data_IF_275484766526
#
_entry.id   IF_275484766526
#
_cell.length_a   1.000
_cell.length_b   1.000
_cell.length_c   1.000
_cell.angle_alpha   90.00
_cell.angle_beta   90.00
_cell.angle_gamma   90.00
#
_symmetry.space_group_name_H-M   'P 1'
#
loop_
_entity.id
_entity.type
_entity.pdbx_description
1 polymer ?
#
# COMPACT_ATOMS: atom_id res chain seq x y z
N UNK A 1 44.92 28.80 15.16
CA UNK A 1 43.69 29.24 14.54
C UNK A 1 42.81 27.82 14.22
N UNK A 2 41.63 28.42 15.32
CA UNK A 2 40.90 26.95 15.40
C UNK A 2 39.69 27.16 13.74
N UNK A 3 39.37 25.86 13.59
CA UNK A 3 38.84 25.51 12.36
C UNK A 3 37.35 25.28 12.90
N UNK A 4 36.39 25.88 12.95
CA UNK A 4 35.06 25.70 13.24
C UNK A 4 34.50 23.81 12.66
N UNK A 5 34.26 23.45 13.97
CA UNK A 5 33.50 22.10 13.71
C UNK A 5 32.39 22.03 13.25
N UNK A 6 31.76 22.92 12.96
CA UNK A 6 30.37 22.81 12.53
C UNK A 6 29.52 23.22 10.90
N UNK A 7 30.08 22.54 10.34
CA UNK A 7 29.49 22.01 8.99
C UNK A 7 29.24 20.75 8.77
N UNK A 8 29.25 19.64 9.07
CA UNK A 8 28.38 18.47 9.26
C UNK A 8 27.12 19.11 9.36
N UNK A 9 26.70 19.15 7.78
CA UNK A 9 25.15 18.90 7.77
C UNK A 9 24.89 17.50 7.18
N UNK A 10 23.78 17.21 8.57
CA UNK A 10 23.10 16.25 8.49
C UNK A 10 22.79 16.01 7.09
N UNK A 11 23.52 15.14 6.26
CA UNK A 11 23.09 14.37 5.54
C UNK A 11 21.72 13.82 6.08
N UNK A 12 21.06 14.36 5.34
CA UNK A 12 19.13 13.44 5.70
C UNK A 12 19.04 12.41 4.90
N UNK A 13 19.56 11.30 5.55
CA UNK A 13 19.70 10.21 4.74
C UNK A 13 18.30 9.40 4.92
N UNK A 14 17.89 9.92 3.95
CA UNK A 14 16.38 9.21 3.52
C UNK A 14 15.97 7.70 4.20
N UNK A 15 14.93 8.49 5.68
CA UNK A 15 14.36 6.60 6.14
C UNK A 15 14.39 5.55 5.60
N UNK A 16 14.77 4.56 5.65
CA UNK A 16 14.84 3.37 5.08
C UNK A 16 13.21 2.82 5.70
N UNK A 17 12.60 2.33 4.27
CA UNK A 17 10.93 1.54 4.64
C UNK A 17 11.08 0.54 3.85
N UNK A 18 9.68 -0.44 4.48
CA UNK A 18 9.54 -1.67 3.69
C UNK A 18 7.95 -0.80 3.24
N UNK A 19 7.08 -1.04 1.74
CA UNK A 19 6.52 -0.44 1.37
C UNK A 19 5.69 -1.32 0.88
N UNK A 20 4.22 -1.65 1.62
CA UNK A 20 3.20 -2.22 0.99
C UNK A 20 2.37 -1.22 -0.10
N UNK A 21 2.32 -1.89 -1.23
CA UNK A 21 1.33 -1.46 -2.10
C UNK A 21 -0.16 -1.63 -2.35
N UNK A 22 -0.63 -0.67 -2.87
CA UNK A 22 -2.33 -1.42 -2.77
C UNK A 22 -3.10 -0.01 -2.66
N UNK A 23 -4.40 -0.12 -3.41
CA UNK A 23 -5.49 0.97 -2.61
C UNK A 23 -6.05 1.23 -1.20
N UNK A 24 -5.91 -0.46 -0.88
CA UNK A 24 -6.37 -0.62 0.41
C UNK A 24 -7.91 -0.06 1.17
N UNK A 25 -8.88 -0.18 0.11
CA UNK A 25 -10.64 0.50 0.52
C UNK A 25 -10.70 -0.64 1.24
N UNK A 26 -11.37 -0.39 2.58
CA UNK A 26 -11.81 -1.46 3.59
C UNK A 26 -10.77 -2.10 4.47
N UNK A 27 -9.24 -2.29 4.54
CA UNK A 27 -8.43 -2.42 5.17
C UNK A 27 -8.83 -3.98 5.79
N UNK A 28 -9.67 -4.79 4.58
CA UNK A 28 -10.08 -5.99 5.08
C UNK A 28 -8.71 -7.58 5.42
N UNK A 29 -9.02 -8.08 5.40
CA UNK A 29 -8.41 -9.42 5.73
C UNK A 29 -7.35 -9.93 4.81
N UNK A 30 -7.21 -9.67 3.19
CA UNK A 30 -6.64 -9.88 2.38
C UNK A 30 -5.17 -8.79 2.68
N UNK A 31 -5.96 -7.37 2.40
CA UNK A 31 -5.02 -6.13 2.92
C UNK A 31 -4.17 -6.36 4.33
N UNK A 32 -4.98 -6.86 5.53
CA UNK A 32 -4.12 -7.22 6.50
C UNK A 32 -3.03 -8.21 6.46
N UNK A 33 -3.12 -9.26 5.62
CA UNK A 33 -2.06 -10.44 5.64
C UNK A 33 -0.66 -9.55 4.42
N UNK A 34 -1.21 -8.50 4.10
CA UNK A 34 0.15 -7.33 3.29
C UNK A 34 0.41 -6.91 4.22
N UNK A 35 -0.39 -6.12 5.04
CA UNK A 35 0.74 -5.16 6.05
C UNK A 35 0.79 -5.92 7.24
N UNK A 36 0.28 -7.12 7.61
CA UNK A 36 1.39 -8.01 8.68
C UNK A 36 2.38 -8.09 8.22
N UNK A 37 2.60 -8.60 7.07
CA UNK A 37 3.89 -9.12 6.27
C UNK A 37 5.19 -7.64 6.26
N UNK A 38 4.13 -6.87 5.67
CA UNK A 38 4.90 -5.40 5.81
C UNK A 38 5.61 -5.20 6.98
N UNK A 39 5.21 -5.31 8.62
CA UNK A 39 5.35 -4.71 9.41
C UNK A 39 6.28 -5.97 10.20
N UNK A 40 5.88 -7.21 9.63
CA UNK A 40 7.16 -8.42 10.15
C UNK A 40 8.33 -7.99 9.02
N UNK A 41 8.74 -7.53 8.03
CA UNK A 41 9.92 -7.43 7.50
C UNK A 41 10.57 -6.33 7.64
N UNK A 42 9.94 -4.83 8.03
CA UNK A 42 10.42 -3.66 9.05
C UNK A 42 10.74 -3.74 10.08
N UNK A 43 10.58 -4.76 10.92
CA UNK A 43 11.18 -5.01 12.07
C UNK A 43 12.78 -5.74 11.99
N UNK A 44 12.58 -6.78 10.98
CA UNK A 44 13.47 -7.56 10.52
C UNK A 44 14.73 -6.79 9.87
N UNK A 45 14.15 -5.85 9.38
CA UNK A 45 14.82 -4.43 8.29
C UNK A 45 16.03 -3.56 9.22
N UNK A 46 15.39 -3.49 10.36
CA UNK A 46 15.38 -2.06 11.14
C UNK A 46 14.87 -0.79 9.91
N UNK A 47 13.55 -0.95 9.73
CA UNK A 47 13.53 -0.17 8.61
C UNK A 47 11.51 0.41 9.04
N UNK A 48 10.93 1.16 8.02
CA UNK A 48 9.78 1.81 9.00
C UNK A 48 8.61 0.80 8.08
N UNK A 49 7.84 0.25 8.60
CA UNK A 49 6.64 0.22 8.04
C UNK A 49 5.82 0.71 7.16
N UNK A 50 5.42 0.76 5.68
CA UNK A 50 4.79 1.65 5.28
C UNK A 50 4.12 1.55 4.28
N UNK A 51 2.84 1.88 4.19
CA UNK A 51 1.51 1.61 3.23
C UNK A 51 1.68 2.99 2.54
N UNK A 52 2.07 2.62 0.97
CA UNK A 52 1.72 3.79 0.38
C UNK A 52 0.48 3.48 -1.01
N UNK A 53 -0.59 4.11 -0.70
CA UNK A 53 -2.01 4.14 -1.51
C UNK A 53 -2.32 5.78 -1.92
N UNK A 54 -3.65 6.11 -2.91
CA UNK A 54 -3.81 6.77 -3.80
C UNK A 54 -4.77 7.70 -2.39
N UNK A 55 -5.03 8.67 -2.30
CA UNK A 55 -5.47 9.40 -2.24
C UNK A 55 -7.19 9.52 -2.69
N UNK A 56 -6.99 8.87 -4.11
CA UNK A 56 -8.55 8.63 -5.00
C UNK A 56 -8.44 7.57 -5.46
N UNK A 57 -9.42 6.81 -5.71
CA UNK A 57 -9.45 5.49 -6.57
C UNK A 57 -9.14 6.09 -8.02
N UNK A 58 -7.89 4.92 -8.33
CA UNK A 58 -7.57 4.72 -9.48
C UNK A 58 -8.53 4.75 -10.75
N UNK A 59 -9.45 3.57 -10.59
CA UNK A 59 -10.26 3.42 -11.60
C UNK A 59 -11.14 4.65 -11.97
N UNK A 60 -11.57 5.12 -10.81
CA UNK A 60 -12.65 6.63 -10.95
C UNK A 60 -11.66 7.58 -11.66
N UNK A 61 -10.64 8.03 -11.51
CA UNK A 61 -9.72 8.62 -12.52
C UNK A 61 -9.77 8.39 -14.32
N UNK A 62 -9.12 7.00 -13.87
CA UNK A 62 -8.92 6.53 -15.36
C UNK A 62 -10.03 6.40 -15.99
N UNK A 63 -11.48 5.93 -15.59
CA UNK A 63 -13.05 5.73 -16.50
C UNK A 63 -13.88 6.54 -16.49
N UNK A 64 -13.74 7.93 -15.09
CA UNK A 64 -14.64 8.65 -14.82
C UNK A 64 -16.04 8.24 -14.19
N UNK A 65 -15.90 6.95 -13.78
CA UNK A 65 -16.94 6.18 -13.23
C UNK A 65 -16.82 6.32 -11.56
N UNK A 66 -17.49 7.19 -10.70
CA UNK A 66 -17.63 7.23 -9.18
C UNK A 66 -17.29 5.52 -8.67
N UNK A 67 -16.54 5.94 -8.08
CA UNK A 67 -16.24 4.10 -6.65
C UNK A 67 -16.34 4.70 -5.63
N UNK A 68 -16.98 4.24 -4.69
CA UNK A 68 -17.97 4.30 -3.30
C UNK A 68 -16.91 3.61 -2.63
N UNK A 69 -16.11 4.06 -1.71
CA UNK A 69 -15.47 3.88 -0.88
C UNK A 69 -16.11 3.04 0.25
N UNK A 70 -15.57 2.07 1.04
CA UNK A 70 -15.54 1.38 1.99
C UNK A 70 -15.54 2.21 3.39
N UNK A 71 -14.34 3.15 3.35
CA UNK A 71 -13.45 4.07 4.63
C UNK A 71 -13.13 4.64 3.91
N UNK A 72 -13.09 6.21 4.57
CA UNK A 72 -12.65 7.78 4.13
C UNK A 72 -10.84 7.23 4.64
N UNK A 73 -10.13 8.19 3.70
CA UNK A 73 -8.94 8.12 4.02
C UNK A 73 -8.34 8.09 5.41
N UNK A 74 -9.10 8.96 6.02
CA UNK A 74 -8.48 9.08 7.25
C UNK A 74 -9.11 7.54 8.15
N UNK A 75 -9.83 7.04 8.40
CA UNK A 75 -10.67 6.12 8.44
C UNK A 75 -9.20 4.73 8.16
N UNK A 76 -8.96 4.60 6.39
CA UNK A 76 -8.07 3.65 6.25
C UNK A 76 -6.45 3.86 7.19
N UNK A 77 -6.31 5.35 7.04
CA UNK A 77 -5.07 5.26 8.04
C UNK A 77 -5.03 5.19 9.43
N UNK A 78 -6.13 5.12 10.12
CA UNK A 78 -6.28 4.68 11.34
C UNK A 78 -6.78 3.36 11.50
N UNK A 79 -7.01 2.35 10.48
CA UNK A 79 -7.20 0.91 10.65
C UNK A 79 -5.98 0.26 10.52
N UNK A 80 -5.01 1.17 9.53
CA UNK A 80 -3.35 0.76 9.02
C UNK A 80 -2.32 0.62 10.28
N UNK A 81 -2.38 1.68 10.73
CA UNK A 81 -1.65 2.28 11.81
C UNK A 81 -2.44 1.41 13.76
N UNK A 82 -3.70 1.27 13.65
CA UNK A 82 -3.78 0.67 15.20
C UNK A 82 -3.89 -0.88 15.12
N UNK A 83 -4.43 -1.54 13.59
CA UNK A 83 -4.49 -2.76 13.55
C UNK A 83 -3.04 -3.76 13.29
N UNK A 84 -1.91 -2.83 12.51
CA UNK A 84 -1.15 -3.58 11.80
C UNK A 84 -0.09 -2.61 12.09
N UNK A 85 0.47 -1.97 13.07
CA UNK A 85 1.45 -0.98 13.25
C UNK A 85 2.22 -0.88 11.96
N UNK A 86 1.75 0.01 11.18
CA UNK A 86 2.21 0.48 9.87
C UNK A 86 2.53 2.32 10.83
N UNK A 87 3.65 2.75 10.70
CA UNK A 87 3.55 3.44 10.92
C UNK A 87 4.27 4.96 9.78
N UNK A 88 4.20 4.39 8.96
CA UNK A 88 3.88 5.80 7.66
C UNK A 88 2.67 5.29 6.69
N UNK A 89 1.64 6.42 6.13
CA UNK A 89 1.06 6.01 5.56
C UNK A 89 0.93 6.99 4.74
N UNK A 90 1.05 6.92 3.23
CA UNK A 90 1.01 7.82 1.85
C UNK A 90 0.22 7.80 1.12
N UNK A 91 -1.26 8.81 1.11
CA UNK A 91 -1.38 8.71 0.30
C UNK A 91 -0.99 10.12 -0.83
N UNK A 92 -0.61 8.87 -1.90
CA UNK A 92 0.00 9.94 -3.30
C UNK A 92 -1.57 10.41 -3.94
N UNK A 93 -1.14 11.65 -4.08
CA UNK A 93 -2.05 12.34 -5.27
C UNK A 93 -2.34 11.36 -6.62
N UNK A 94 -3.42 10.47 -6.90
CA UNK A 94 -3.41 10.26 -8.15
C UNK A 94 -3.99 11.38 -9.45
N UNK A 95 -2.84 12.16 -9.62
CA UNK A 95 -3.30 12.51 -10.61
C UNK A 95 -2.73 12.09 -12.50
N UNK A 96 -2.79 12.83 -13.32
CA UNK A 96 -2.57 12.83 -14.60
C UNK A 96 -1.02 12.30 -15.04
N UNK A 97 -0.03 12.95 -14.02
CA UNK A 97 1.67 12.75 -13.62
C UNK A 97 1.78 10.89 -12.98
N UNK A 98 0.36 10.81 -12.31
CA UNK A 98 0.89 9.50 -11.50
C UNK A 98 0.51 8.68 -12.38
N UNK A 99 -0.76 8.94 -13.02
CA UNK A 99 -1.17 7.94 -14.26
C UNK A 99 -0.82 7.53 -15.45
N UNK A 100 0.27 8.36 -15.94
CA UNK A 100 0.78 8.41 -16.93
C UNK A 100 2.16 7.40 -16.36
N UNK A 101 2.70 7.61 -15.47
CA UNK A 101 3.99 6.85 -14.63
C UNK A 101 4.02 5.75 -15.79
N UNK A 102 6.04 5.52 -16.18
CA UNK A 102 5.95 4.32 -16.98
C UNK A 102 6.21 3.63 -15.42
N UNK A 103 5.84 2.05 -15.25
CA UNK A 103 6.22 0.99 -14.12
C UNK A 103 7.88 1.16 -13.52
N UNK A 104 8.77 1.35 -14.53
CA UNK A 104 10.31 1.77 -14.02
C UNK A 104 9.93 2.69 -13.27
N UNK A 105 10.21 3.63 -13.58
CA UNK A 105 10.01 5.10 -12.63
C UNK A 105 9.17 5.46 -12.00
N UNK A 106 8.09 4.49 -11.50
CA UNK A 106 7.19 4.34 -10.66
C UNK A 106 7.91 3.86 -9.16
N UNK A 107 8.63 2.83 -9.58
CA UNK A 107 9.71 1.54 -8.94
C UNK A 107 10.27 2.86 -8.64
N UNK A 108 11.29 3.09 -9.21
CA UNK A 108 12.44 4.01 -8.83
C UNK A 108 12.00 5.60 -8.20
N UNK A 109 10.78 6.05 -8.27
CA UNK A 109 10.65 6.93 -7.49
C UNK A 109 10.20 6.19 -5.91
N UNK A 110 9.51 4.99 -5.73
CA UNK A 110 9.01 4.76 -4.52
C UNK A 110 10.99 4.56 -3.86
N UNK A 111 11.82 4.60 -4.38
CA UNK A 111 13.18 4.01 -3.58
C UNK A 111 13.92 5.76 -3.81
N UNK A 112 13.83 6.13 -4.52
CA UNK A 112 14.34 7.58 -4.12
C UNK A 112 13.46 8.70 -3.51
N UNK A 113 12.20 8.76 -3.15
CA UNK A 113 11.46 9.66 -2.72
C UNK A 113 11.28 8.92 -1.28
N UNK A 114 10.94 7.66 -1.13
CA UNK A 114 10.03 6.90 0.02
C UNK A 114 11.19 5.89 0.56
N UNK A 115 12.72 5.58 0.07
CA UNK A 115 13.38 4.87 1.03
C UNK A 115 13.24 3.52 0.64
N UNK A 116 12.37 3.34 -0.13
CA UNK A 116 12.01 1.66 -0.29
C UNK A 116 13.26 0.72 -0.71
N UNK A 117 13.40 -0.19 0.33
CA UNK A 117 14.16 -1.29 0.65
C UNK A 117 13.73 -2.68 0.42
N UNK A 118 12.01 -3.12 0.31
CA UNK A 118 11.50 -4.18 0.57
C UNK A 118 9.98 -3.70 -0.08
N UNK A 119 10.06 -4.58 -0.96
CA UNK A 119 8.18 -4.21 -1.23
C UNK A 119 7.15 -5.44 -1.09
N UNK A 120 5.89 -5.03 -0.50
CA UNK A 120 5.05 -5.75 -0.22
C UNK A 120 3.82 -5.75 -1.07
N UNK A 121 3.37 -6.59 -1.92
CA UNK A 121 2.59 -6.63 -2.93
C UNK A 121 1.34 -7.70 -2.73
N UNK A 122 0.26 -7.59 -3.04
CA UNK A 122 -0.70 -8.59 -3.40
C UNK A 122 -0.40 -9.46 -4.92
N UNK A 123 -1.05 -10.84 -5.20
CA UNK A 123 -0.56 -11.38 -6.21
C UNK A 123 -0.87 -11.28 -7.58
N UNK A 124 -2.46 -10.04 -7.45
CA UNK A 124 -2.94 -9.35 -8.36
C UNK A 124 -2.63 -7.63 -8.62
N UNK A 125 -1.48 -7.51 -7.83
CA UNK A 125 -1.14 -6.16 -7.91
C UNK A 125 -0.69 -5.60 -9.25
N UNK A 126 -1.55 -4.17 -9.70
CA UNK A 126 -0.60 -3.64 -10.80
C UNK A 126 -0.73 -2.26 -10.42
N UNK A 127 0.37 -1.44 -11.26
CA UNK A 127 0.83 -0.28 -11.23
C UNK A 127 1.75 0.08 -12.69
N UNK A 128 1.80 1.59 -12.72
CA UNK A 128 2.28 2.03 -14.13
C UNK A 128 1.34 2.14 -15.09
N UNK A 129 1.64 2.95 -16.23
CA UNK A 129 1.27 3.41 -17.02
C UNK A 129 0.07 2.31 -17.67
N UNK A 130 -1.38 2.28 -17.60
CA UNK A 130 -2.05 1.20 -18.38
C UNK A 130 -1.85 0.35 -17.82
N UNK A 131 -1.76 -0.04 -15.91
CA UNK A 131 -1.36 -1.10 -15.77
C UNK A 131 -0.18 -2.36 -15.76
N UNK A 132 0.91 -1.69 -16.85
CA UNK A 132 1.51 -2.29 -16.97
C UNK A 132 2.75 -3.03 -16.56
N UNK A 133 2.72 -2.58 -15.26
CA UNK A 133 3.63 -2.95 -14.04
C UNK A 133 3.11 -4.03 -13.53
N UNK A 134 3.61 -5.16 -12.93
CA UNK A 134 3.13 -6.28 -12.84
C UNK A 134 3.91 -7.11 -11.65
N UNK A 135 3.35 -8.11 -10.59
CA UNK A 135 4.28 -8.69 -9.62
C UNK A 135 5.56 -8.77 -9.98
N UNK A 136 5.19 -9.45 -11.20
CA UNK A 136 6.29 -10.81 -11.83
C UNK A 136 7.44 -9.54 -12.34
N UNK A 137 7.36 -8.85 -13.04
CA UNK A 137 8.20 -7.26 -13.16
C UNK A 137 8.42 -6.81 -11.64
N UNK A 138 7.95 -6.06 -10.78
CA UNK A 138 8.14 -5.53 -9.71
C UNK A 138 9.30 -7.01 -9.30
N UNK A 139 9.17 -8.22 -9.04
CA UNK A 139 10.30 -9.05 -8.45
C UNK A 139 11.26 -9.29 -8.99
N UNK A 140 11.15 -9.29 -10.57
CA UNK A 140 12.67 -9.18 -11.16
C UNK A 140 13.27 -7.93 -10.97
N UNK A 141 12.39 -6.33 -10.80
CA UNK A 141 12.95 -4.94 -10.72
C UNK A 141 13.81 -5.22 -9.45
N UNK A 142 13.31 -5.50 -8.46
CA UNK A 142 14.21 -6.18 -6.63
C UNK A 142 15.39 -6.90 -7.01
N UNK A 143 15.08 -8.10 -7.73
CA UNK A 143 16.08 -8.88 -7.78
C UNK A 143 17.37 -8.38 -8.48
N UNK A 144 17.73 -7.63 -9.69
CA UNK A 144 17.97 -6.87 -10.38
C UNK A 144 18.99 -5.58 -9.20
N UNK A 145 17.93 -4.77 -8.71
CA UNK A 145 18.45 -3.46 -7.54
C UNK A 145 19.34 -4.33 -6.33
N UNK A 146 18.49 -5.13 -6.31
CA UNK A 146 19.17 -6.11 -4.62
C UNK A 146 18.27 -5.92 -3.60
N UNK A 147 16.91 -5.60 -3.74
CA UNK A 147 15.72 -5.22 -2.94
C UNK A 147 15.17 -6.51 -2.61
N UNK A 148 14.28 -6.84 -1.50
CA UNK A 148 13.65 -7.34 -1.46
C UNK A 148 11.99 -7.49 -1.91
N UNK A 149 11.42 -8.56 -1.92
CA UNK A 149 9.89 -8.14 -2.92
C UNK A 149 9.28 -9.82 -1.77
N UNK A 150 7.80 -9.15 -1.28
CA UNK A 150 7.30 -10.18 -0.83
C UNK A 150 6.07 -10.36 -1.75
N UNK A 151 5.59 -11.20 -2.68
CA UNK A 151 4.09 -11.41 -3.14
C UNK A 151 3.07 -11.96 -1.64
N UNK A 152 1.83 -11.78 -1.97
CA UNK A 152 1.36 -11.87 -1.12
C UNK A 152 0.03 -12.77 -1.81
N UNK A 153 -0.15 -14.08 -1.24
CA UNK A 153 -1.28 -14.78 -2.03
C UNK A 153 -2.83 -14.67 -1.67
N UNK A 154 -3.94 -14.69 -2.92
CA UNK A 154 -5.33 -14.24 -2.17
C UNK A 154 -5.87 -15.18 -1.15
N UNK A 155 -6.41 -14.31 -0.67
CA UNK A 155 -6.71 -14.22 1.04
C UNK A 155 -8.53 -14.64 0.73
N UNK A 156 -8.75 -16.32 1.14
CA UNK A 156 -10.34 -16.31 1.25
C UNK A 156 -10.82 -16.92 2.57
N UNK A 157 -12.09 -16.52 2.77
CA UNK A 157 -12.87 -17.12 3.79
C UNK A 157 -14.26 -18.00 3.41
N UNK A 158 -14.58 -18.83 3.99
CA UNK A 158 -15.60 -19.69 3.70
C UNK A 158 -15.79 -20.22 1.93
N UNK A 159 -14.56 -19.81 1.35
CA UNK A 159 -14.32 -20.39 -0.07
C UNK A 159 -14.47 -18.96 -0.93
N UNK A 160 -15.09 -18.04 -0.18
CA UNK A 160 -15.10 -17.43 -1.42
C UNK A 160 -13.57 -16.17 -0.98
N UNK A 161 -13.67 -15.13 -2.52
CA UNK A 161 -12.50 -14.37 -2.14
C UNK A 161 -12.57 -13.37 -1.35
N UNK A 162 -11.98 -13.05 -0.38
CA UNK A 162 -12.12 -11.60 0.46
C UNK A 162 -11.63 -10.36 -0.63
N UNK A 163 -12.34 -9.34 -0.81
CA UNK A 163 -12.40 -8.59 -1.94
C UNK A 163 -12.94 -6.96 -1.32
N UNK A 164 -12.39 -5.97 -2.01
CA UNK A 164 -13.48 -4.44 -1.45
C UNK A 164 -14.57 -4.57 -2.59
N UNK A 165 -14.50 -5.43 -3.66
CA UNK A 165 -15.61 -5.48 -4.25
C UNK A 165 -16.62 -6.07 -3.74
N UNK A 166 -16.74 -7.60 -3.51
CA UNK A 166 -17.42 -8.50 -2.43
C UNK A 166 -18.15 -7.71 -1.23
N UNK A 167 -17.24 -6.96 -0.53
CA UNK A 167 -17.25 -6.20 0.86
C UNK A 167 -18.31 -5.65 0.50
N UNK A 168 -17.95 -4.08 -0.57
CA UNK A 168 -18.98 -3.49 -0.90
C UNK A 168 -20.79 -4.25 -1.44
N UNK A 169 -20.69 -5.37 -1.76
CA UNK A 169 -22.17 -5.88 -2.19
C UNK A 169 -22.57 -6.06 -0.68
N UNK A 170 -22.12 -6.40 0.07
CA UNK A 170 -22.63 -6.76 1.25
C UNK A 170 -23.21 -5.56 2.22
N UNK A 171 -22.23 -4.55 2.34
CA UNK A 171 -22.72 -3.47 2.71
C UNK A 171 -23.73 -3.12 2.23
N UNK A 172 -23.88 -2.80 1.07
CA UNK A 172 -25.18 -2.42 0.14
C UNK A 172 -26.45 -3.25 0.45
N UNK A 173 -26.44 -4.49 0.83
CA UNK A 173 -27.06 -5.52 1.22
C UNK A 173 -27.30 -5.31 2.30
N UNK A 174 -26.73 -4.64 3.17
CA UNK A 174 -26.69 -4.16 4.84
C UNK A 174 -26.65 -5.61 5.42
N UNK A 175 -25.42 -6.46 4.80
CA UNK A 175 -24.93 -7.55 5.79
C UNK A 175 -23.90 -7.44 6.53
N UNK A 176 -23.77 -6.63 7.70
CA UNK A 176 -23.28 -5.60 8.26
C UNK A 176 -22.27 -7.22 9.04
N UNK A 177 -23.11 -7.96 9.64
CA UNK A 177 -22.28 -8.86 10.16
C UNK A 177 -21.17 -9.64 8.97
N UNK A 178 -21.70 -10.42 8.10
CA UNK A 178 -20.93 -10.75 7.09
C UNK A 178 -19.48 -9.76 6.47
N UNK A 179 -20.31 -8.67 6.13
CA UNK A 179 -19.04 -7.19 5.87
C UNK A 179 -17.82 -7.41 7.21
N UNK A 180 -18.39 -7.31 8.23
CA UNK A 180 -17.30 -7.51 9.73
C UNK A 180 -16.63 -8.56 9.38
N UNK A 181 -17.07 -9.93 9.45
CA UNK A 181 -16.06 -11.24 8.71
C UNK A 181 -15.03 -10.86 7.77
N UNK A 182 -15.28 -10.51 6.47
CA UNK A 182 -14.69 -10.38 5.57
C UNK A 182 -13.71 -9.29 5.76
N UNK A 183 -13.90 -7.99 6.32
CA UNK A 183 -13.10 -6.96 6.70
C UNK A 183 -11.77 -7.84 7.81
N UNK A 184 -12.46 -7.93 9.00
CA UNK A 184 -11.44 -8.44 10.09
C UNK A 184 -12.08 -7.40 11.04
N UNK A 185 -12.44 -7.06 10.80
CA UNK A 185 -13.05 -5.00 12.18
C UNK A 185 -14.42 -5.25 11.72
N UNK A 186 -14.66 -4.29 12.56
CA UNK A 186 -16.38 -3.73 12.27
C UNK A 186 -16.16 -2.55 11.31
N UNK A 187 -17.06 -2.28 10.90
CA UNK A 187 -17.42 -0.94 9.58
C UNK A 187 -17.46 -0.22 10.40
N UNK A 188 -16.69 1.32 10.15
CA UNK A 188 -16.85 2.66 10.90
C UNK A 188 -17.08 3.35 9.64
N UNK A 189 -18.31 4.08 10.02
CA UNK A 189 -17.61 4.56 8.83
C UNK A 189 -17.84 6.91 9.60
N UNK A 190 -16.66 7.46 9.54
CA UNK A 190 -16.50 8.77 10.16
C UNK A 190 -16.63 10.15 8.98
#
# INVERSE_FOLDING_TARGET
PDFPEKLFRSVNTLERTVIALGFFDGVHRGHGALLQKTAERARALGAVPTAFTFDRPPKEVVTGVPVYLINSNRDRRGLMERLYGIEKVVFAPFDREMMTMPWEAYIQMLIRDYGAVHFVAGHDHRFGHRNSGSVQLLQEKCAELGLGCDIIPQVTLDGVTVSSTYIRTLVEAGDMERAADFLGHRHCLS
#
